data_IF_510815331529
#
_entry.id   IF_510815331529
#
_cell.length_a   1.000
_cell.length_b   1.000
_cell.length_c   1.000
_cell.angle_alpha   90.00
_cell.angle_beta   90.00
_cell.angle_gamma   90.00
#
_symmetry.space_group_name_H-M   'P 1'
#
loop_
_entity.id
_entity.type
_entity.pdbx_description
1 polymer ?
#
# COMPACT_ATOMS: atom_id res chain seq x y z
N UNK A 1 -5.26 -10.33 -30.17
CA UNK A 1 -4.33 -10.65 -30.91
C UNK A 1 -3.11 -9.79 -31.47
N UNK A 2 -2.15 -10.64 -31.49
CA UNK A 2 -1.17 -9.73 -32.35
C UNK A 2 0.16 -11.01 -32.59
N UNK A 3 0.12 -10.29 -33.95
CA UNK A 3 0.84 -11.37 -35.04
C UNK A 3 2.31 -10.88 -35.09
N UNK A 4 3.26 -11.90 -34.72
CA UNK A 4 4.78 -11.37 -34.72
C UNK A 4 5.29 -11.92 -36.23
N UNK A 5 4.62 -12.45 -37.04
CA UNK A 5 5.21 -13.12 -38.35
C UNK A 5 4.62 -12.99 -39.67
N UNK A 6 5.14 -12.66 -40.69
CA UNK A 6 3.86 -12.40 -41.91
C UNK A 6 4.12 -13.82 -42.52
N UNK A 7 3.53 -13.79 -43.57
CA UNK A 7 3.49 -14.65 -44.62
C UNK A 7 4.87 -14.72 -45.92
N UNK A 8 5.03 -15.57 -45.88
CA UNK A 8 6.68 -15.70 -46.16
C UNK A 8 7.50 -15.25 -45.62
N UNK A 9 7.96 -15.06 -44.14
CA UNK A 9 8.92 -14.84 -43.60
C UNK A 9 9.57 -16.36 -43.38
N UNK A 10 10.63 -16.93 -43.35
CA UNK A 10 11.65 -18.03 -42.84
C UNK A 10 11.95 -17.71 -40.95
N UNK A 11 11.02 -18.45 -40.40
CA UNK A 11 10.91 -18.72 -38.42
C UNK A 11 12.09 -19.74 -38.48
N UNK A 12 13.04 -19.26 -37.35
CA UNK A 12 13.36 -20.17 -36.68
C UNK A 12 12.85 -21.36 -35.46
N UNK A 13 13.29 -22.91 -35.39
CA UNK A 13 12.60 -23.34 -34.38
C UNK A 13 12.55 -22.25 -33.47
N UNK A 14 11.61 -22.36 -32.51
CA UNK A 14 11.33 -21.10 -30.93
C UNK A 14 10.76 -20.09 -31.43
N UNK A 15 10.40 -19.31 -32.43
CA UNK A 15 9.89 -18.33 -32.74
C UNK A 15 8.49 -17.75 -32.58
N UNK A 16 8.37 -17.77 -31.69
CA UNK A 16 6.87 -17.08 -31.47
C UNK A 16 6.55 -16.63 -32.62
N UNK A 17 5.39 -17.08 -33.00
CA UNK A 17 4.18 -16.01 -33.97
C UNK A 17 3.05 -15.56 -34.21
N UNK A 18 2.37 -15.90 -32.79
CA UNK A 18 1.20 -15.40 -32.60
C UNK A 18 1.49 -15.73 -31.04
N UNK A 19 0.71 -14.37 -30.63
CA UNK A 19 0.17 -14.11 -29.21
C UNK A 19 -1.22 -14.36 -28.63
N UNK A 20 -2.05 -15.50 -28.18
CA UNK A 20 -3.50 -15.20 -27.78
C UNK A 20 -3.40 -15.01 -26.44
N UNK A 21 -4.00 -14.02 -26.22
CA UNK A 21 -4.66 -13.19 -25.55
C UNK A 21 -6.09 -13.86 -24.81
N UNK A 22 -6.34 -14.27 -24.02
CA UNK A 22 -7.96 -14.59 -23.31
C UNK A 22 -8.36 -13.29 -23.21
N UNK A 23 -9.83 -12.82 -23.69
CA UNK A 23 -10.52 -11.63 -23.72
C UNK A 23 -11.67 -11.73 -22.48
N UNK A 24 -11.99 -12.92 -21.93
CA UNK A 24 -12.46 -12.78 -20.35
C UNK A 24 -12.04 -12.68 -19.33
N UNK A 25 -10.97 -13.04 -19.27
CA UNK A 25 -9.88 -12.58 -17.41
C UNK A 25 -9.18 -11.26 -17.59
N UNK A 26 -9.40 -10.10 -18.03
CA UNK A 26 -8.51 -9.24 -17.92
C UNK A 26 -8.07 -8.98 -16.51
N UNK A 27 -6.88 -9.43 -16.23
CA UNK A 27 -6.08 -8.96 -15.21
C UNK A 27 -5.24 -7.72 -14.95
N UNK A 28 -5.53 -7.17 -13.44
CA UNK A 28 -4.32 -5.92 -13.21
C UNK A 28 -2.85 -6.34 -12.71
N UNK A 29 -1.77 -5.59 -13.47
CA UNK A 29 -0.21 -6.07 -13.38
C UNK A 29 -0.19 -5.01 -11.76
N UNK A 30 0.40 -5.39 -11.23
CA UNK A 30 0.55 -4.01 -10.31
C UNK A 30 1.86 -4.67 -9.36
N UNK A 31 3.17 -4.00 -9.58
CA UNK A 31 4.74 -4.19 -8.75
C UNK A 31 4.30 -3.10 -7.84
N UNK A 32 4.10 -3.76 -6.13
CA UNK A 32 3.88 -3.48 -4.68
C UNK A 32 5.34 -3.30 -3.91
N UNK A 33 5.38 -2.33 -3.43
CA UNK A 33 6.62 -2.39 -2.29
C UNK A 33 6.36 -3.43 -1.31
N UNK A 34 7.07 -4.06 -0.76
CA UNK A 34 6.62 -4.66 0.26
C UNK A 34 6.14 -4.65 1.41
N UNK A 35 6.40 -3.42 2.21
CA UNK A 35 5.76 -2.81 3.50
C UNK A 35 4.31 -2.56 3.20
N UNK A 36 3.55 -2.43 1.88
CA UNK A 36 2.60 -2.45 1.78
C UNK A 36 1.82 -3.35 1.44
N UNK A 37 2.72 -4.68 1.05
CA UNK A 37 1.60 -5.96 0.22
C UNK A 37 0.65 -6.26 1.72
N UNK A 38 1.53 -6.44 2.64
CA UNK A 38 0.35 -6.54 4.13
C UNK A 38 -1.21 -5.79 3.89
N UNK A 39 -1.31 -4.83 3.99
CA UNK A 39 -2.01 -4.02 3.49
C UNK A 39 -2.66 -3.99 2.24
N UNK A 40 -1.89 -4.08 1.10
CA UNK A 40 -3.07 -4.55 0.08
C UNK A 40 -3.45 -6.28 0.56
N UNK A 41 -3.46 -6.86 1.00
CA UNK A 41 -4.07 -8.67 1.30
C UNK A 41 -5.23 -8.40 1.94
N UNK A 42 -4.99 -7.32 3.12
CA UNK A 42 -6.08 -7.15 4.14
C UNK A 42 -6.75 -5.94 4.07
N UNK A 43 -7.34 -5.26 2.55
CA UNK A 43 -7.95 -4.26 2.51
C UNK A 43 -9.56 -4.50 2.03
N UNK A 44 -9.67 -5.72 1.33
CA UNK A 44 -10.61 -6.32 1.84
C UNK A 44 -11.74 -5.42 -0.02
N UNK A 45 -11.24 -3.97 -0.06
CA UNK A 45 -11.46 -3.35 -1.39
C UNK A 45 -10.39 -2.58 -2.00
N UNK A 46 -10.26 -2.94 -3.44
CA UNK A 46 -9.70 -2.75 -4.69
C UNK A 46 -10.13 -2.11 -5.54
N UNK A 47 -9.46 -0.94 -6.24
CA UNK A 47 -9.90 -0.40 -7.43
C UNK A 47 -8.64 0.02 -8.07
N UNK A 48 -9.19 -0.27 -9.85
CA UNK A 48 -7.90 0.10 -10.62
C UNK A 48 -8.57 1.57 -11.76
N UNK A 49 -7.62 2.44 -10.74
CA UNK A 49 -8.07 4.27 -10.98
C UNK A 49 -7.04 4.42 -13.03
N UNK A 50 -7.82 4.08 -13.50
CA UNK A 50 -7.71 5.14 -15.01
C UNK A 50 -7.55 6.34 -15.19
N UNK A 51 -6.79 6.65 -16.11
CA UNK A 51 -6.10 7.48 -16.86
C UNK A 51 -7.35 8.69 -16.82
N UNK A 52 -8.50 8.64 -16.98
CA UNK A 52 -9.89 9.03 -17.30
C UNK A 52 -10.26 9.39 -15.91
N UNK A 53 -9.78 8.78 -14.59
CA UNK A 53 -10.04 9.24 -13.70
C UNK A 53 -11.33 8.49 -12.80
N UNK A 54 -11.63 7.21 -13.33
CA UNK A 54 -12.79 6.36 -13.34
C UNK A 54 -11.91 5.22 -12.27
N UNK A 55 -13.02 4.67 -11.52
CA UNK A 55 -11.99 3.70 -10.63
C UNK A 55 -12.90 2.39 -10.62
N UNK A 56 -12.69 1.64 -11.46
CA UNK A 56 -13.11 0.04 -11.53
C UNK A 56 -12.79 -1.11 -10.57
N UNK A 57 -13.98 -1.69 -10.12
CA UNK A 57 -13.76 -3.16 -8.89
C UNK A 57 -13.47 -3.80 -9.48
N UNK A 58 -12.12 -3.95 -8.42
CA UNK A 58 -11.21 -5.22 -8.56
C UNK A 58 -11.45 -6.54 -6.93
N UNK A 59 -10.91 -7.48 -7.29
CA UNK A 59 -10.61 -8.12 -6.40
C UNK A 59 -9.28 -8.78 -6.38
N UNK A 60 -8.49 -9.15 -5.26
CA UNK A 60 -7.13 -9.74 -5.25
C UNK A 60 -6.96 -11.32 -5.50
N UNK A 61 -6.25 -11.60 -6.25
CA UNK A 61 -6.66 -13.06 -7.02
C UNK A 61 -4.83 -13.84 -5.68
N UNK A 62 -3.71 -12.77 -5.84
CA UNK A 62 -2.48 -13.36 -5.13
C UNK A 62 -1.45 -12.23 -5.31
N UNK A 63 -0.81 -12.47 -4.33
CA UNK A 63 0.67 -11.16 -4.10
C UNK A 63 1.66 -12.44 -4.11
N UNK A 64 2.69 -12.57 -4.53
CA UNK A 64 3.75 -13.23 -5.38
C UNK A 64 4.56 -13.14 -3.65
N UNK A 65 5.07 -14.20 -3.38
CA UNK A 65 6.43 -13.67 -1.87
C UNK A 65 7.67 -13.36 -2.40
N UNK A 66 8.04 -13.56 -3.98
CA UNK A 66 9.04 -13.49 -4.21
C UNK A 66 9.39 -11.72 -4.86
N UNK A 67 10.01 -11.33 -3.83
CA UNK A 67 10.94 -10.29 -4.02
C UNK A 67 11.63 -9.91 -5.42
N UNK A 68 11.21 -9.12 -6.85
CA UNK A 68 12.36 -9.01 -7.55
C UNK A 68 13.13 -8.04 -7.20
N UNK A 69 14.34 -8.87 -7.66
CA UNK A 69 16.03 -7.78 -7.16
C UNK A 69 16.47 -6.38 -7.62
N UNK A 70 15.82 -6.50 -8.94
CA UNK A 70 15.87 -5.11 -9.89
C UNK A 70 14.64 -3.71 -9.02
N UNK A 71 13.51 -4.66 -9.02
CA UNK A 71 13.03 -3.54 -8.64
C UNK A 71 12.32 -3.19 -7.20
N UNK A 72 12.87 -4.45 -6.31
CA UNK A 72 12.73 -4.29 -4.86
C UNK A 72 10.88 -4.55 -5.09
N UNK A 73 10.84 -4.87 -5.66
CA UNK A 73 8.42 -4.94 -5.49
C UNK A 73 8.39 -6.69 -5.26
N UNK A 74 7.03 -6.76 -5.32
CA UNK A 74 6.41 -7.83 -5.33
C UNK A 74 5.25 -7.91 -6.24
N UNK A 75 4.97 -8.82 -6.71
CA UNK A 75 3.78 -9.03 -7.98
C UNK A 75 2.34 -8.79 -7.79
N UNK A 76 1.76 -8.80 -7.90
CA UNK A 76 0.22 -8.41 -7.31
C UNK A 76 -0.74 -8.83 -8.67
N UNK A 77 -1.72 -9.67 -8.33
CA UNK A 77 -2.17 -9.98 -9.41
C UNK A 77 -4.16 -9.37 -8.81
N UNK A 78 -4.92 -8.74 -9.85
CA UNK A 78 -5.99 -8.56 -9.40
C UNK A 78 -7.00 -8.98 -10.63
N UNK A 79 -8.20 -9.01 -10.41
CA UNK A 79 -9.42 -9.33 -11.69
C UNK A 79 -10.24 -8.12 -11.21
N UNK A 80 -10.83 -7.76 -12.56
CA UNK A 80 -12.13 -6.92 -12.33
C UNK A 80 -13.21 -7.60 -12.14
N UNK A 81 -13.93 -6.87 -11.22
CA UNK A 81 -15.41 -8.01 -10.56
C UNK A 81 -16.44 -7.17 -11.12
N UNK A 82 -16.24 -6.56 -12.51
CA UNK A 82 -17.41 -5.68 -12.90
C UNK A 82 -16.86 -5.42 -14.27
N UNK A 83 -17.02 -3.65 -14.61
CA UNK A 83 -16.32 -3.10 -16.02
C UNK A 83 -14.83 -3.39 -15.98
N UNK A 84 -14.42 -3.88 -16.68
CA UNK A 84 -12.97 -3.83 -17.22
C UNK A 84 -12.28 -2.71 -18.25
N UNK A 85 -11.02 -2.41 -17.76
CA UNK A 85 -10.34 -1.83 -18.70
C UNK A 85 -9.55 -3.19 -19.43
N UNK A 86 -9.30 -2.04 -21.23
CA UNK A 86 -9.12 -2.68 -22.58
C UNK A 86 -7.99 -3.17 -22.06
N UNK A 87 -7.76 -4.52 -22.50
CA UNK A 87 -5.97 -4.52 -22.17
C UNK A 87 -4.33 -4.17 -22.70
N UNK A 88 -3.67 -4.01 -21.88
CA UNK A 88 -2.97 -2.71 -22.22
C UNK A 88 -2.93 -1.33 -21.46
N UNK A 89 -4.01 -1.42 -21.07
CA UNK A 89 -4.30 -0.22 -20.06
C UNK A 89 -3.52 0.36 -19.14
N UNK A 90 -3.07 1.35 -18.84
CA UNK A 90 -2.42 1.92 -17.66
C UNK A 90 -3.18 2.46 -16.63
N UNK A 91 -2.59 2.40 -15.09
CA UNK A 91 -3.25 3.02 -14.06
C UNK A 91 -2.81 2.89 -12.89
N UNK A 92 -3.57 3.19 -11.85
CA UNK A 92 -3.52 2.99 -10.45
C UNK A 92 -3.62 1.94 -9.47
N UNK A 93 -3.56 1.19 -9.21
CA UNK A 93 -3.84 0.78 -8.12
C UNK A 93 -4.00 1.41 -7.22
N UNK A 94 -5.41 1.18 -6.34
CA UNK A 94 -6.00 1.61 -5.19
C UNK A 94 -6.59 0.98 -4.37
N UNK A 95 -6.50 1.27 -2.75
CA UNK A 95 -6.97 0.49 -1.56
C UNK A 95 -6.66 1.56 -0.39
N UNK A 96 -7.56 0.75 0.57
CA UNK A 96 -7.60 1.68 1.85
C UNK A 96 -6.78 0.26 2.95
N UNK A 97 -5.63 0.46 3.14
CA UNK A 97 -5.16 -0.29 4.62
C UNK A 97 -6.38 0.13 5.64
N UNK A 98 -6.80 -1.46 6.25
CA UNK A 98 -7.23 -1.41 7.34
C UNK A 98 -6.56 -1.03 8.66
N UNK A 99 -5.32 -1.36 8.68
CA UNK A 99 -4.26 -1.60 9.75
C UNK A 99 -4.37 0.17 9.98
N UNK A 100 -4.43 0.12 11.31
CA UNK A 100 -4.47 1.50 11.87
C UNK A 100 -3.28 2.49 11.98
N UNK A 101 -3.08 3.46 11.31
CA UNK A 101 -1.61 4.54 11.09
C UNK A 101 -1.73 5.61 12.21
N UNK A 102 -0.63 5.58 12.33
CA UNK A 102 -0.17 6.77 12.82
C UNK A 102 0.18 8.27 11.87
N UNK A 103 -0.86 9.38 11.87
CA UNK A 103 -0.43 10.27 10.97
C UNK A 103 0.78 11.02 11.14
N UNK A 104 1.69 11.35 9.98
CA UNK A 104 2.93 11.86 10.00
C UNK A 104 3.27 13.19 11.01
N UNK A 105 2.81 14.00 11.34
CA UNK A 105 2.40 15.05 11.90
C UNK A 105 2.19 14.72 13.38
N UNK A 106 1.80 13.79 13.85
CA UNK A 106 2.16 13.29 15.09
C UNK A 106 3.74 12.31 15.14
N UNK A 107 4.22 12.41 14.42
CA UNK A 107 5.11 11.38 14.27
C UNK A 107 6.32 12.46 14.80
N UNK A 108 7.62 11.91 15.86
CA UNK A 108 8.47 12.85 16.46
C UNK A 108 9.60 11.86 16.32
N UNK A 109 10.92 12.74 15.82
CA UNK A 109 12.61 11.79 15.82
C UNK A 109 13.15 11.86 17.51
N UNK A 110 13.46 10.80 18.23
CA UNK A 110 13.98 10.53 19.37
C UNK A 110 15.24 9.46 19.22
N UNK A 111 16.34 10.01 19.03
CA UNK A 111 18.16 9.23 19.56
C UNK A 111 17.67 8.44 18.17
N UNK A 112 17.14 9.44 17.16
CA UNK A 112 17.87 8.85 15.51
C UNK A 112 16.59 8.33 15.02
N UNK A 113 15.68 7.71 16.12
CA UNK A 113 14.48 6.63 15.47
C UNK A 113 13.24 7.71 15.43
N UNK A 114 12.48 7.16 14.29
CA UNK A 114 11.22 8.02 14.07
C UNK A 114 10.00 7.31 15.35
N UNK A 115 9.30 7.48 15.69
CA UNK A 115 7.96 7.07 16.40
C UNK A 115 7.09 8.07 16.54
N UNK A 116 5.98 8.02 17.60
CA UNK A 116 4.93 8.41 18.54
C UNK A 116 4.62 8.60 19.72
N UNK A 117 4.08 9.41 20.36
CA UNK A 117 4.00 8.67 21.61
C UNK A 117 2.24 9.22 21.78
N UNK A 118 2.30 7.81 22.97
CA UNK A 118 1.34 7.36 23.51
C UNK A 118 1.25 7.66 24.88
N UNK A 119 -0.09 7.64 25.66
CA UNK A 119 0.11 8.19 26.85
C UNK A 119 -0.12 6.48 27.64
N UNK A 120 0.49 6.36 28.75
CA UNK A 120 0.45 5.20 29.26
C UNK A 120 0.28 5.65 31.29
N UNK A 121 -0.93 5.46 31.70
CA UNK A 121 -0.86 6.08 33.49
C UNK A 121 -0.98 7.20 33.65
N UNK A 122 -1.22 7.95 32.59
CA UNK A 122 -1.06 9.59 32.71
C UNK A 122 0.45 10.23 32.70
N UNK A 123 0.88 9.22 31.38
CA UNK A 123 2.69 9.68 31.10
C UNK A 123 2.87 9.37 29.81
N UNK A 124 3.52 10.40 28.86
CA UNK A 124 3.96 10.54 28.01
C UNK A 124 5.25 9.26 27.72
N UNK A 125 4.67 7.59 26.84
CA UNK A 125 6.17 6.69 26.29
C UNK A 125 6.02 7.14 24.85
N UNK A 126 7.27 6.93 24.68
CA UNK A 126 7.69 7.20 23.27
C UNK A 126 7.53 5.52 22.39
N UNK A 127 6.95 5.41 21.59
CA UNK A 127 6.79 4.23 20.77
C UNK A 127 7.50 4.40 19.41
N UNK A 128 8.67 3.80 19.16
CA UNK A 128 9.94 3.48 18.18
C UNK A 128 8.93 3.46 16.94
N UNK A 129 8.39 3.69 15.43
CA UNK A 129 8.05 3.22 14.29
C UNK A 129 9.64 2.74 13.52
N UNK A 130 10.08 1.44 13.48
CA UNK A 130 11.54 1.52 12.73
C UNK A 130 10.97 1.23 11.43
N UNK A 131 10.08 1.04 10.55
CA UNK A 131 9.73 1.30 9.01
C UNK A 131 8.99 2.45 8.75
N UNK A 132 8.61 3.79 9.62
CA UNK A 132 8.34 5.06 9.51
C UNK A 132 8.96 5.67 8.81
N UNK A 133 8.93 6.46 8.03
CA UNK A 133 9.30 7.46 7.20
C UNK A 133 8.63 8.79 7.49
N UNK A 134 9.72 10.24 7.33
CA UNK A 134 9.51 11.30 7.64
C UNK A 134 8.65 12.18 6.45
N UNK A 135 7.51 12.38 6.71
CA UNK A 135 6.02 13.04 6.02
C UNK A 135 5.37 11.71 5.57
N UNK A 136 5.37 10.06 6.13
CA UNK A 136 4.57 9.84 5.70
C UNK A 136 3.90 8.93 6.64
N UNK A 137 2.47 8.44 6.55
CA UNK A 137 1.84 7.92 7.63
C UNK A 137 2.33 6.59 7.44
N UNK A 138 2.44 6.05 9.52
CA UNK A 138 2.87 4.51 9.13
C UNK A 138 2.30 3.85 9.90
N UNK A 139 2.12 2.39 9.42
CA UNK A 139 0.93 1.55 10.39
C UNK A 139 1.73 1.59 11.82
N UNK A 140 0.27 1.42 12.62
CA UNK A 140 1.00 1.65 14.21
C UNK A 140 -0.17 0.51 15.15
N UNK A 141 0.77 -0.78 15.56
CA UNK A 141 0.47 -1.49 16.28
C UNK A 141 0.02 -0.98 17.72
N UNK A 142 -0.75 -0.42 18.21
CA UNK A 142 -1.55 -0.17 19.63
C UNK A 142 -2.97 -1.17 19.91
N UNK A 143 -2.81 -1.18 21.28
CA UNK A 143 -4.05 -1.53 21.86
C UNK A 143 -5.20 -0.33 21.19
N UNK A 144 -6.65 -0.67 20.94
CA UNK A 144 -7.49 0.17 20.74
C UNK A 144 -7.94 1.49 21.55
N UNK A 145 -7.87 1.25 22.37
CA UNK A 145 -7.95 2.22 24.01
C UNK A 145 -6.47 2.83 23.86
N UNK A 146 -5.19 2.78 23.32
CA UNK A 146 -4.28 3.73 23.13
C UNK A 146 -4.67 5.26 22.67
N UNK A 147 -3.94 6.00 23.48
CA UNK A 147 -4.14 7.40 23.68
C UNK A 147 -3.24 8.26 22.49
N UNK A 148 -2.69 8.48 21.69
CA UNK A 148 -1.97 8.75 20.87
C UNK A 148 -2.05 10.14 20.99
N UNK A 149 -0.90 11.06 21.09
CA UNK A 149 -0.65 12.19 21.46
C UNK A 149 -0.39 12.92 19.86
N UNK A 150 -1.36 13.56 19.75
CA UNK A 150 -1.27 14.36 17.86
C UNK A 150 -1.37 16.22 18.39
N UNK A 151 -1.24 16.71 19.51
CA UNK A 151 -0.61 18.25 19.28
C UNK A 151 0.38 18.37 20.68
N UNK A 152 1.75 18.76 20.66
CA UNK A 152 2.45 19.00 21.34
C UNK A 152 3.48 18.03 21.75
N UNK A 153 3.24 17.20 20.71
CA UNK A 153 4.54 16.10 20.94
C UNK A 153 5.77 16.23 20.57
N UNK A 154 6.21 17.08 20.25
CA UNK A 154 7.37 17.88 20.05
C UNK A 154 8.13 18.08 21.46
N UNK A 155 7.40 18.79 22.23
CA UNK A 155 8.14 19.32 23.09
C UNK A 155 7.92 18.32 24.77
N UNK A 156 7.45 17.40 24.18
CA UNK A 156 7.70 15.50 25.09
C UNK A 156 8.61 14.90 25.09
N UNK A 157 9.00 14.17 26.06
CA UNK A 157 10.02 13.60 26.76
C UNK A 157 9.51 11.99 27.31
N UNK A 158 10.20 11.30 26.85
CA UNK A 158 9.93 10.38 28.00
C UNK A 158 9.42 9.52 28.82
N UNK A 159 8.42 9.54 29.72
CA UNK A 159 8.49 9.31 30.81
C UNK A 159 7.66 10.59 31.46
N UNK A 160 7.03 11.62 30.75
CA UNK A 160 7.00 13.03 31.22
C UNK A 160 5.12 13.28 31.63
N UNK A 161 4.76 13.43 32.64
CA UNK A 161 3.54 13.19 32.92
C UNK A 161 3.00 14.84 32.29
N UNK A 162 1.51 13.86 31.61
CA UNK A 162 1.27 14.82 30.69
C UNK A 162 -0.87 14.87 31.23
N UNK A 163 -1.11 15.44 30.96
CA UNK A 163 -2.78 16.52 30.99
C UNK A 163 -3.31 15.75 29.96
N UNK A 164 -4.40 15.40 29.78
CA UNK A 164 -4.87 14.72 28.30
C UNK A 164 -6.04 16.18 28.09
N UNK A 165 -6.18 17.09 26.85
CA UNK A 165 -7.12 17.53 26.66
C UNK A 165 -8.31 16.91 26.08
N UNK A 166 -9.85 17.66 25.93
CA UNK A 166 -10.34 16.55 25.14
C UNK A 166 -10.00 16.06 23.54
N UNK A 167 -10.23 15.11 23.62
CA UNK A 167 -9.92 14.14 22.19
C UNK A 167 -10.44 14.77 21.12
N UNK A 168 -9.67 15.29 20.24
CA UNK A 168 -10.45 15.58 18.58
C UNK A 168 -10.42 14.37 17.97
N UNK A 169 -11.95 14.18 17.63
CA UNK A 169 -11.72 12.87 16.48
C UNK A 169 -11.45 13.51 15.18
N UNK A 170 -10.38 12.61 14.86
CA UNK A 170 -9.71 12.62 13.63
C UNK A 170 -10.68 12.39 12.30
N UNK A 171 -11.64 13.05 11.53
CA UNK A 171 -11.83 12.87 10.21
C UNK A 171 -11.44 12.76 8.81
#
# INVERSE_FOLDING_TARGET
RQRMAQAGELVAPGTALYLLAERGASEVAAAVAPDDADGLRAAGTWGFETADGRTLPLRLLRVTPLVDPGTRTVQARLAFTGETAPPGAEGRLRWLDPRPHAPAAAMVRRDGRLGVFVVESGRARFVALPAAQEGRSAPLALPEDARLVVQGQAALVDGQPVAVAAASSAR
#
